data_IF_594659557225
#
_entry.id   IF_594659557225
#
_cell.length_a   1.000
_cell.length_b   1.000
_cell.length_c   1.000
_cell.angle_alpha   90.00
_cell.angle_beta   90.00
_cell.angle_gamma   90.00
#
_symmetry.space_group_name_H-M   'P 1'
#
loop_
_entity.id
_entity.type
_entity.pdbx_description
1 polymer ?
#
# COMPACT_ATOMS: atom_id res chain seq x y z
N UNK A 1 -9.28 -7.42 -20.92
CA UNK A 1 -9.64 -6.28 -20.93
C UNK A 1 -9.09 -5.39 -21.40
N UNK A 2 -9.82 -4.25 -21.84
CA UNK A 2 -8.91 -2.99 -22.07
C UNK A 2 -9.35 -1.87 -21.77
N UNK A 3 -8.96 -0.83 -21.50
CA UNK A 3 -9.02 0.44 -20.52
C UNK A 3 -10.29 1.20 -21.32
N UNK A 4 -11.88 1.34 -21.24
CA UNK A 4 -12.56 1.94 -21.71
C UNK A 4 -12.63 3.37 -21.57
N UNK A 5 -12.28 4.14 -20.46
CA UNK A 5 -12.39 4.91 -20.24
C UNK A 5 -10.99 5.93 -19.04
N UNK A 6 -10.98 6.72 -19.34
CA UNK A 6 -9.64 7.43 -18.40
C UNK A 6 -9.95 8.78 -17.94
N UNK A 7 -10.31 9.16 -16.70
CA UNK A 7 -10.67 10.28 -15.90
C UNK A 7 -9.67 11.13 -15.14
N UNK A 8 -9.01 12.30 -15.79
CA UNK A 8 -7.97 13.42 -15.06
C UNK A 8 -9.01 13.72 -14.02
N UNK A 9 -8.81 13.42 -12.56
CA UNK A 9 -9.01 13.89 -11.32
C UNK A 9 -8.32 15.03 -10.89
N UNK A 10 -7.05 15.72 -11.78
CA UNK A 10 -7.01 16.94 -11.49
C UNK A 10 -7.66 17.78 -12.11
N UNK A 11 -8.55 17.66 -13.44
CA UNK A 11 -8.99 18.48 -14.13
C UNK A 11 -10.94 18.08 -14.02
N UNK A 12 -11.35 17.80 -13.03
CA UNK A 12 -12.76 17.69 -12.21
C UNK A 12 -12.56 18.14 -10.89
N UNK A 13 -13.78 18.71 -10.28
CA UNK A 13 -13.89 18.58 -8.74
C UNK A 13 -14.19 16.88 -8.32
N UNK A 14 -13.90 16.66 -6.98
CA UNK A 14 -14.97 15.94 -6.21
C UNK A 14 -16.29 15.49 -6.89
N UNK A 15 -17.16 16.70 -6.87
CA UNK A 15 -18.48 16.57 -7.53
C UNK A 15 -18.73 15.99 -8.55
N UNK A 16 -17.92 16.66 -9.57
CA UNK A 16 -17.88 16.66 -11.09
C UNK A 16 -17.38 14.74 -11.05
N UNK A 17 -16.63 14.43 -10.83
CA UNK A 17 -16.17 13.01 -10.80
C UNK A 17 -16.92 12.06 -9.90
N UNK A 18 -17.75 12.44 -8.68
CA UNK A 18 -18.44 11.66 -8.50
C UNK A 18 -19.87 11.36 -9.28
N UNK A 19 -20.38 12.74 -10.07
CA UNK A 19 -21.47 12.91 -10.85
C UNK A 19 -20.89 11.70 -12.33
N UNK A 20 -19.68 11.68 -12.99
CA UNK A 20 -19.38 11.13 -13.97
C UNK A 20 -19.36 9.72 -13.36
N UNK A 21 -18.89 9.46 -12.23
CA UNK A 21 -19.07 7.57 -11.97
C UNK A 21 -20.87 7.04 -11.33
N UNK A 22 -21.52 8.12 -11.26
CA UNK A 22 -22.96 7.52 -11.05
C UNK A 22 -23.21 7.09 -12.53
N UNK A 23 -23.44 8.52 -13.37
CA UNK A 23 -23.69 7.98 -14.54
C UNK A 23 -23.28 6.83 -15.06
N UNK A 24 -22.16 6.38 -15.14
CA UNK A 24 -21.46 5.17 -15.44
C UNK A 24 -22.19 3.97 -14.88
N UNK A 25 -22.13 4.39 -13.62
CA UNK A 25 -22.66 3.04 -12.63
C UNK A 25 -24.32 2.57 -13.56
N UNK A 26 -25.09 3.83 -13.67
CA UNK A 26 -26.55 3.75 -14.67
C UNK A 26 -26.53 2.91 -16.28
N UNK A 27 -25.07 2.83 -16.81
CA UNK A 27 -25.28 2.43 -18.04
C UNK A 27 -25.01 0.86 -17.27
N UNK A 28 -23.56 0.62 -16.88
CA UNK A 28 -22.47 -0.73 -16.32
C UNK A 28 -22.87 -0.96 -15.24
N UNK A 29 -23.39 -2.14 -14.94
CA UNK A 29 -23.70 -2.25 -13.84
C UNK A 29 -22.19 -2.39 -12.49
N UNK A 30 -21.38 -3.26 -13.47
CA UNK A 30 -19.76 -3.06 -12.78
C UNK A 30 -18.79 -1.78 -12.81
N UNK A 31 -18.36 -1.32 -12.31
CA UNK A 31 -17.81 -0.66 -12.57
C UNK A 31 -16.03 -1.01 -11.69
N UNK A 32 -14.90 -0.68 -12.67
CA UNK A 32 -13.44 -1.35 -12.23
C UNK A 32 -12.46 -0.16 -12.16
N UNK A 33 -12.66 0.79 -10.73
CA UNK A 33 -11.61 1.87 -10.95
C UNK A 33 -10.07 1.30 -10.76
N UNK A 34 -9.00 1.77 -11.56
CA UNK A 34 -7.76 1.42 -11.43
C UNK A 34 -6.60 2.43 -11.56
N UNK A 35 -5.85 2.98 -11.53
CA UNK A 35 -4.88 3.93 -12.01
C UNK A 35 -4.05 4.30 -10.49
N UNK A 36 -3.23 4.88 -10.21
CA UNK A 36 -2.54 5.22 -9.35
C UNK A 36 -2.60 5.76 -7.39
N UNK A 37 -2.13 5.44 -7.07
CA UNK A 37 -2.18 6.00 -5.53
C UNK A 37 -2.23 7.32 -5.25
N UNK A 38 -3.34 7.63 -4.79
CA UNK A 38 -3.64 9.11 -4.67
C UNK A 38 -4.61 9.81 -6.11
N UNK A 39 -5.09 9.02 -6.87
CA UNK A 39 -5.45 9.59 -7.67
C UNK A 39 -7.24 9.28 -7.66
N UNK A 40 -7.68 9.00 -6.57
CA UNK A 40 -9.24 9.52 -5.98
C UNK A 40 -10.14 8.40 -5.61
N UNK A 41 -9.63 7.28 -6.45
CA UNK A 41 -10.39 6.23 -6.41
C UNK A 41 -11.31 5.83 -5.03
N UNK A 42 -10.89 5.86 -3.99
CA UNK A 42 -11.21 5.13 -3.11
C UNK A 42 -12.29 6.42 -2.48
N UNK A 43 -12.04 7.52 -2.20
CA UNK A 43 -12.31 8.76 -1.53
C UNK A 43 -14.02 8.84 -2.94
N UNK A 44 -13.33 8.94 -4.16
CA UNK A 44 -14.67 9.44 -5.12
C UNK A 44 -15.77 8.15 -5.23
N UNK A 45 -15.29 6.75 -4.95
CA UNK A 45 -15.91 6.11 -5.04
C UNK A 45 -16.98 5.56 -3.73
N UNK A 46 -16.18 5.88 -2.29
CA UNK A 46 -17.04 6.66 -1.22
C UNK A 46 -18.30 7.65 -1.24
N UNK A 47 -17.47 8.69 -1.77
CA UNK A 47 -18.74 9.55 -2.32
C UNK A 47 -20.04 9.20 -3.18
N UNK A 48 -19.75 8.49 -4.17
CA UNK A 48 -20.30 8.12 -5.07
C UNK A 48 -21.69 7.13 -4.37
N UNK A 49 -21.52 6.66 -3.61
CA UNK A 49 -22.36 5.13 -2.80
C UNK A 49 -23.88 6.00 -2.77
N UNK A 50 -25.03 5.70 -2.88
CA UNK A 50 -26.00 5.44 -3.25
C UNK A 50 -27.21 4.85 -2.62
N UNK A 51 -28.87 5.02 -2.79
CA UNK A 51 -29.54 3.39 -2.81
C UNK A 51 -29.62 2.35 -4.03
N UNK A 52 -28.58 3.32 -4.66
CA UNK A 52 -28.51 1.78 -6.09
C UNK A 52 -27.02 1.16 -6.54
N UNK A 53 -26.08 1.85 -5.37
CA UNK A 53 -25.03 0.78 -4.71
C UNK A 53 -25.37 -0.25 -4.37
N UNK A 54 -24.95 -1.83 -4.24
CA UNK A 54 -24.80 -2.94 -3.33
C UNK A 54 -23.97 -2.88 -3.04
N UNK A 55 -22.93 -2.90 -3.77
CA UNK A 55 -21.22 -3.00 -2.84
C UNK A 55 -19.91 -2.46 -3.48
N UNK A 56 -19.41 -2.05 -2.85
CA UNK A 56 -18.24 -1.02 -2.88
C UNK A 56 -17.06 -2.31 -2.45
N UNK A 57 -16.11 -2.30 -3.38
CA UNK A 57 -14.60 -3.17 -2.98
C UNK A 57 -13.09 -2.89 -3.29
N UNK A 58 -12.41 -2.87 -2.37
CA UNK A 58 -11.02 -2.67 -2.45
C UNK A 58 -10.08 -3.72 -2.50
N UNK A 59 -9.46 -3.93 -3.83
CA UNK A 59 -8.40 -5.29 -4.28
C UNK A 59 -6.81 -4.87 -3.32
N UNK A 60 -6.30 -6.05 -2.42
CA UNK A 60 -4.93 -6.03 -2.34
C UNK A 60 -4.12 -5.85 -3.34
N UNK A 61 -3.98 -4.97 -4.07
CA UNK A 61 -2.93 -5.13 -5.44
C UNK A 61 -1.81 -4.39 -4.78
N UNK A 62 -0.27 -5.16 -4.98
CA UNK A 62 0.45 -4.32 -4.14
C UNK A 62 0.89 -2.88 -4.52
N UNK A 63 0.37 -2.93 -6.27
CA UNK A 63 1.26 -1.61 -6.66
C UNK A 63 -0.30 -0.44 -6.71
N UNK A 64 -1.24 -1.05 -7.07
CA UNK A 64 -2.62 0.51 -6.96
C UNK A 64 -3.33 -0.53 -6.36
N UNK A 65 -4.24 -0.20 -5.63
CA UNK A 65 -5.83 -1.01 -4.87
C UNK A 65 -6.72 -0.72 -5.53
N UNK A 66 -7.22 -1.42 -6.83
CA UNK A 66 -8.15 -1.38 -7.62
C UNK A 66 -9.39 -1.09 -6.35
N UNK A 67 -10.43 -0.16 -7.20
CA UNK A 67 -11.96 -0.02 -6.39
C UNK A 67 -12.90 -0.25 -7.37
N UNK A 68 -13.57 -1.98 -6.73
CA UNK A 68 -15.01 -2.28 -7.70
C UNK A 68 -16.39 -1.72 -7.06
N UNK A 69 -17.13 -0.92 -7.87
CA UNK A 69 -18.20 -0.56 -7.49
C UNK A 69 -19.62 -1.70 -7.93
N UNK A 70 -20.40 -2.26 -7.36
CA UNK A 70 -21.35 -3.07 -7.93
C UNK A 70 -22.91 -2.39 -7.63
N UNK A 71 -23.47 -2.14 -8.96
CA UNK A 71 -24.81 -1.92 -8.74
C UNK A 71 -25.99 -2.83 -8.03
N UNK A 72 -26.76 -2.32 -7.23
CA UNK A 72 -27.65 -3.08 -6.38
C UNK A 72 -28.11 -4.58 -7.41
N UNK A 73 -28.76 -4.07 -7.89
CA UNK A 73 -29.46 -5.04 -9.23
C UNK A 73 -28.96 -6.14 -9.62
N UNK A 74 -27.67 -6.35 -10.11
CA UNK A 74 -26.52 -6.87 -10.05
C UNK A 74 -25.78 -7.89 -8.91
N UNK A 75 -26.11 -6.80 -7.88
CA UNK A 75 -25.16 -7.62 -6.53
C UNK A 75 -26.19 -8.58 -6.21
N UNK A 76 -27.96 -8.39 -5.81
CA UNK A 76 -28.51 -9.38 -5.83
C UNK A 76 -28.77 -10.41 -6.78
N UNK A 77 -28.56 -10.27 -8.03
CA UNK A 77 -28.52 -11.53 -8.99
C UNK A 77 -27.49 -12.32 -8.77
N UNK A 78 -26.16 -11.51 -8.75
CA UNK A 78 -25.08 -12.12 -8.06
C UNK A 78 -24.81 -13.04 -6.90
N UNK A 79 -25.46 -12.58 -6.02
CA UNK A 79 -25.62 -13.45 -4.63
C UNK A 79 -26.88 -14.63 -5.06
N UNK A 80 -28.20 -14.58 -5.83
CA UNK A 80 -28.68 -15.86 -6.16
C UNK A 80 -28.02 -16.84 -7.21
N UNK A 81 -27.05 -16.71 -8.12
CA UNK A 81 -26.33 -17.76 -8.90
C UNK A 81 -25.27 -18.37 -8.20
N UNK A 82 -25.13 -19.95 -8.19
CA UNK A 82 -24.55 -20.40 -7.41
C UNK A 82 -23.07 -21.08 -8.05
N UNK A 83 -22.22 -20.93 -8.35
CA UNK A 83 -21.03 -21.26 -9.20
C UNK A 83 -20.48 -22.32 -8.69
N UNK A 84 -20.07 -22.95 -7.54
CA UNK A 84 -19.45 -23.52 -7.05
C UNK A 84 -20.32 -24.95 -5.68
N UNK A 85 -20.21 -25.50 -5.55
CA UNK A 85 -20.39 -26.23 -4.07
C UNK A 85 -19.19 -26.97 -3.15
N UNK A 86 -18.82 -26.65 -2.27
CA UNK A 86 -17.78 -27.16 -2.01
C UNK A 86 -18.23 -27.73 -0.37
N UNK A 87 -17.19 -28.77 -0.72
CA UNK A 87 -17.76 -29.88 1.07
C UNK A 87 -17.28 -28.80 1.53
N UNK A 88 -18.41 -29.22 3.15
CA UNK A 88 -17.65 -29.03 4.59
C UNK A 88 -17.24 -30.32 5.22
N UNK A 89 -16.17 -30.34 6.47
CA UNK A 89 -15.93 -31.41 7.35
C UNK A 89 -16.70 -31.60 7.86
N UNK A 90 -17.90 -31.44 7.29
CA UNK A 90 -19.40 -31.92 8.70
C UNK A 90 -19.94 -32.46 7.78
N UNK A 91 -20.69 -33.64 8.57
CA UNK A 91 -21.71 -35.06 7.64
C UNK A 91 -22.92 -35.01 8.63
N UNK A 92 -24.03 -35.28 8.09
CA UNK A 92 -25.20 -35.18 8.40
C UNK A 92 -25.43 -36.70 8.37
N UNK A 93 -25.13 -37.54 9.71
CA UNK A 93 -25.23 -39.09 9.44
C UNK A 93 -24.24 -39.67 8.42
N UNK A 94 -24.45 -40.11 7.42
CA UNK A 94 -23.65 -40.42 6.55
C UNK A 94 -23.26 -39.69 5.16
N UNK A 95 -24.24 -38.68 5.10
CA UNK A 95 -23.92 -37.81 3.57
C UNK A 95 -23.30 -36.40 3.97
N UNK A 96 -22.34 -36.11 3.02
CA UNK A 96 -21.79 -35.04 3.47
C UNK A 96 -21.86 -33.59 3.04
N UNK A 97 -21.98 -32.73 3.95
CA UNK A 97 -22.64 -31.27 3.68
C UNK A 97 -21.98 -30.42 2.92
N UNK A 98 -22.66 -29.80 1.85
CA UNK A 98 -21.98 -29.04 1.25
C UNK A 98 -22.20 -27.53 1.61
N UNK A 99 -21.64 -26.20 1.12
CA UNK A 99 -21.77 -24.68 1.31
C UNK A 99 -21.71 -24.44 -0.52
N UNK A 100 -23.00 -23.41 -0.24
CA UNK A 100 -23.14 -22.99 -1.92
C UNK A 100 -21.78 -21.81 -1.73
N UNK A 101 -21.24 -21.73 -3.16
CA UNK A 101 -20.51 -20.49 -3.20
C UNK A 101 -21.34 -19.65 -4.34
N UNK A 102 -21.61 -18.32 -3.97
CA UNK A 102 -22.70 -17.74 -5.29
C UNK A 102 -21.37 -16.97 -6.27
N UNK A 103 -21.96 -16.66 -7.37
CA UNK A 103 -21.10 -15.55 -8.78
C UNK A 103 -20.46 -14.06 -7.54
N UNK A 104 -21.40 -13.38 -6.56
CA UNK A 104 -20.86 -13.31 -5.84
C UNK A 104 -19.91 -13.16 -4.81
N UNK A 105 -19.74 -14.36 -4.13
CA UNK A 105 -18.90 -14.80 -3.29
C UNK A 105 -17.34 -15.41 -3.80
N UNK A 106 -17.72 -15.52 -5.05
CA UNK A 106 -16.36 -15.68 -6.52
C UNK A 106 -15.47 -14.71 -6.77
N UNK A 107 -16.61 -13.71 -7.18
CA UNK A 107 -15.71 -12.17 -7.02
C UNK A 107 -15.19 -11.29 -5.97
N UNK A 108 -15.76 -11.63 -5.06
CA UNK A 108 -15.49 -11.21 -3.71
C UNK A 108 -14.16 -11.76 -3.14
N UNK A 109 -14.19 -13.27 -2.96
CA UNK A 109 -12.75 -13.90 -2.99
C UNK A 109 -11.81 -13.23 -3.72
N UNK A 110 -12.21 -13.14 -4.75
CA UNK A 110 -11.27 -13.16 -6.06
C UNK A 110 -10.39 -11.58 -5.79
N UNK A 111 -11.26 -10.55 -5.38
CA UNK A 111 -10.44 -9.35 -4.80
C UNK A 111 -9.85 -9.46 -3.28
N UNK A 112 -10.39 -10.48 -2.47
CA UNK A 112 -9.70 -10.31 -1.09
C UNK A 112 -8.06 -11.21 -2.06
N UNK A 113 -8.30 -12.01 -2.47
CA UNK A 113 -7.03 -12.96 -2.40
C UNK A 113 -6.24 -12.85 -3.89
N UNK A 114 -6.33 -12.15 -4.90
CA UNK A 114 -5.41 -11.26 -5.58
C UNK A 114 -4.16 -11.55 -5.37
N UNK A 115 -3.00 -12.14 -5.46
CA UNK A 115 -1.67 -11.97 -4.84
C UNK A 115 -1.00 -11.56 -6.05
N UNK A 116 -0.76 -10.28 -5.96
CA UNK A 116 -0.07 -9.97 -7.30
C UNK A 116 1.63 -9.78 -6.74
N UNK A 117 2.21 -10.43 -8.12
CA UNK A 117 3.78 -10.96 -8.01
C UNK A 117 4.05 -10.00 -9.05
N UNK A 118 3.54 -9.34 -10.25
CA UNK A 118 3.90 -8.45 -11.14
C UNK A 118 3.13 -7.45 -11.65
N UNK A 119 2.73 -6.60 -11.02
CA UNK A 119 1.83 -5.28 -11.20
C UNK A 119 0.75 -5.65 -12.21
N UNK A 120 0.23 -6.98 -12.95
CA UNK A 120 -0.83 -7.65 -13.53
C UNK A 120 -1.62 -7.22 -12.72
N UNK A 121 -2.10 -7.32 -11.77
CA UNK A 121 -3.18 -7.59 -10.39
C UNK A 121 -4.63 -6.76 -10.69
N UNK A 122 -3.87 -5.65 -11.40
CA UNK A 122 -5.64 -4.97 -11.64
C UNK A 122 -6.19 -5.48 -12.82
N UNK A 123 -5.39 -5.39 -13.89
CA UNK A 123 -5.79 -6.12 -14.98
C UNK A 123 -6.18 -7.58 -14.82
N UNK A 124 -5.70 -8.28 -14.67
CA UNK A 124 -6.28 -9.34 -13.89
C UNK A 124 -7.39 -9.96 -13.24
N UNK A 125 -7.03 -8.63 -11.85
CA UNK A 125 -8.51 -8.70 -11.43
C UNK A 125 -9.58 -8.63 -12.15
N UNK A 126 -9.23 -7.22 -12.85
CA UNK A 126 -10.49 -7.01 -13.85
C UNK A 126 -10.76 -7.60 -14.96
N UNK A 127 -10.22 -8.78 -15.21
CA UNK A 127 -10.30 -9.93 -16.45
C UNK A 127 -11.44 -11.16 -15.64
N UNK A 128 -10.89 -11.31 -14.45
CA UNK A 128 -11.44 -12.58 -13.48
C UNK A 128 -13.14 -11.72 -13.35
N UNK A 129 -13.10 -10.61 -12.90
CA UNK A 129 -14.42 -10.06 -12.37
C UNK A 129 -15.47 -10.10 -14.06
N UNK A 130 -14.92 -9.63 -14.44
CA UNK A 130 -15.48 -9.57 -15.88
C UNK A 130 -16.24 -11.02 -16.78
N UNK A 131 -14.80 -12.07 -16.36
CA UNK A 131 -15.51 -13.38 -16.91
C UNK A 131 -16.93 -13.80 -15.81
N UNK A 132 -16.28 -13.98 -14.42
CA UNK A 132 -17.44 -14.42 -13.72
C UNK A 132 -19.14 -13.57 -13.99
N UNK A 133 -18.70 -12.12 -14.11
CA UNK A 133 -20.07 -11.55 -14.26
C UNK A 133 -20.57 -11.87 -15.98
N UNK A 134 -19.70 -11.64 -16.69
CA UNK A 134 -19.93 -12.07 -18.21
C UNK A 134 -20.80 -13.49 -18.49
N UNK A 135 -19.93 -14.48 -17.82
CA UNK A 135 -21.00 -15.43 -17.77
C UNK A 135 -22.47 -15.45 -17.57
N UNK A 136 -23.08 -14.73 -16.94
CA UNK A 136 -24.34 -14.17 -16.23
C UNK A 136 -24.86 -13.23 -16.91
N UNK A 137 -23.93 -12.76 -17.84
CA UNK A 137 -24.85 -11.28 -18.72
C UNK A 137 -25.10 -10.30 -17.98
N UNK A 138 -23.82 -10.07 -16.99
CA UNK A 138 -23.46 -8.80 -16.12
C UNK A 138 -22.19 -8.01 -16.85
N UNK A 139 -22.90 -6.78 -17.14
CA UNK A 139 -21.69 -6.23 -18.26
C UNK A 139 -20.86 -5.39 -16.92
N UNK A 140 -19.49 -5.25 -17.61
CA UNK A 140 -18.41 -4.71 -16.27
C UNK A 140 -17.70 -3.56 -17.47
N UNK A 141 -17.09 -2.41 -16.68
CA UNK A 141 -16.32 -1.67 -17.41
C UNK A 141 -15.01 -1.19 -16.45
N UNK A 142 -13.79 -0.92 -17.26
CA UNK A 142 -12.68 -0.69 -16.53
C UNK A 142 -12.42 1.05 -16.72
N UNK A 143 -12.36 1.29 -15.88
CA UNK A 143 -12.08 2.98 -15.46
C UNK A 143 -10.78 3.29 -15.26
N UNK A 144 -9.81 3.91 -15.84
CA UNK A 144 -8.50 4.60 -15.53
C UNK A 144 -8.66 5.60 -14.46
N UNK A 145 -8.40 5.70 -13.61
CA UNK A 145 -8.10 7.37 -12.74
C UNK A 145 -6.92 7.90 -12.93
N UNK A 146 -6.99 8.91 -13.14
CA UNK A 146 -5.29 9.87 -13.55
C UNK A 146 -5.57 10.87 -12.96
N UNK A 147 -4.11 11.24 -12.23
CA UNK A 147 -4.19 13.12 -12.03
C UNK A 147 -2.32 13.63 -11.86
N UNK A 148 -2.88 14.81 -12.21
CA UNK A 148 -1.24 15.93 -11.87
C UNK A 148 0.07 15.05 -11.22
N UNK A 149 1.29 14.40 -11.32
CA UNK A 149 1.93 13.85 -10.37
C UNK A 149 1.96 15.09 -9.53
N UNK A 150 2.09 16.18 -9.07
CA UNK A 150 1.95 17.24 -8.18
C UNK A 150 0.97 17.17 -6.88
N UNK A 151 -0.25 17.06 -7.94
CA UNK A 151 -1.39 16.81 -7.18
C UNK A 151 -1.59 15.57 -6.15
N UNK A 152 -1.30 14.51 -6.99
CA UNK A 152 -0.99 13.19 -6.50
C UNK A 152 0.04 13.48 -5.49
N UNK A 153 0.91 13.95 -5.59
CA UNK A 153 1.95 14.33 -4.01
C UNK A 153 1.49 14.77 -3.09
N UNK A 154 0.29 15.87 -3.21
CA UNK A 154 -0.12 16.61 -2.30
C UNK A 154 -1.06 16.06 -1.94
N UNK A 155 -2.09 15.28 -2.07
CA UNK A 155 -3.24 14.42 -1.31
C UNK A 155 -2.43 13.12 -0.56
N UNK A 156 -1.19 12.65 -1.49
CA UNK A 156 -0.56 11.43 -0.33
C UNK A 156 -0.43 12.41 0.63
N UNK A 157 0.63 13.30 0.82
CA UNK A 157 0.64 13.79 2.07
C UNK A 157 -0.39 14.11 3.27
N UNK A 158 -1.85 14.78 2.31
CA UNK A 158 -2.94 15.40 3.28
C UNK A 158 -3.31 14.27 3.80
N UNK A 159 -4.11 12.78 3.02
CA UNK A 159 -4.07 11.89 3.09
C UNK A 159 -4.28 11.30 4.54
N UNK A 160 -3.91 11.75 5.24
CA UNK A 160 -4.22 11.38 7.18
C UNK A 160 -5.43 12.36 7.60
N UNK A 161 -5.37 13.64 7.22
CA UNK A 161 -6.21 14.56 7.55
C UNK A 161 -7.90 14.47 7.53
N UNK A 162 -8.31 13.84 6.20
CA UNK A 162 -9.44 13.27 5.93
C UNK A 162 -10.18 11.94 6.50
N UNK A 163 -8.49 10.86 6.48
CA UNK A 163 -9.09 10.20 6.97
C UNK A 163 -10.73 9.30 7.76
N UNK A 164 -10.17 10.18 8.95
CA UNK A 164 -11.65 10.03 9.99
C UNK A 164 -12.82 10.15 9.25
N UNK A 165 -12.82 11.12 8.59
CA UNK A 165 -14.22 11.58 7.83
C UNK A 165 -14.04 10.80 6.39
N UNK A 166 -13.29 10.41 5.80
CA UNK A 166 -13.92 9.11 4.54
C UNK A 166 -14.64 7.77 5.56
N UNK A 167 -13.98 7.08 6.44
CA UNK A 167 -14.26 6.39 7.24
C UNK A 167 -15.55 6.36 7.89
N UNK A 168 -16.18 7.50 8.32
CA UNK A 168 -17.08 7.49 9.02
C UNK A 168 -18.31 7.78 8.16
N UNK A 169 -18.18 8.83 6.47
CA UNK A 169 -19.03 8.47 6.01
C UNK A 169 -19.18 6.97 4.93
N UNK A 170 -17.93 6.05 4.95
CA UNK A 170 -18.15 4.81 4.53
C UNK A 170 -18.92 4.18 5.52
N UNK A 171 -19.56 4.13 6.99
CA UNK A 171 -19.69 3.61 7.71
C UNK A 171 -21.57 3.86 7.68
N UNK A 172 -21.10 5.34 7.48
CA UNK A 172 -22.93 5.96 7.39
C UNK A 172 -23.61 5.86 6.14
N UNK A 173 -22.95 5.25 5.15
CA UNK A 173 -23.20 4.89 3.89
C UNK A 173 -24.01 3.37 3.67
N UNK A 174 -22.78 2.54 4.23
CA UNK A 174 -22.92 1.33 4.50
C UNK A 174 -24.40 1.06 5.11
N UNK A 175 -24.60 1.49 6.63
CA UNK A 175 -26.00 1.38 6.82
C UNK A 175 -26.98 1.89 6.66
N UNK A 176 -26.73 3.39 5.80
CA UNK A 176 -28.20 3.76 5.52
C UNK A 176 -28.52 3.03 4.32
N UNK A 177 -27.62 2.13 3.31
CA UNK A 177 -28.22 2.02 2.30
C UNK A 177 -27.60 0.39 1.73
N UNK A 178 -27.39 -0.37 2.76
CA UNK A 178 -27.09 -1.70 3.18
C UNK A 178 -26.17 -2.27 2.33
N UNK A 179 -25.08 -1.32 1.88
CA UNK A 179 -23.85 -1.80 0.93
C UNK A 179 -22.84 -2.63 1.51
N UNK A 180 -22.32 -3.90 0.82
CA UNK A 180 -21.66 -4.71 1.25
C UNK A 180 -20.19 -4.14 0.72
N UNK A 181 -19.24 -4.12 1.58
CA UNK A 181 -17.52 -3.67 1.63
C UNK A 181 -16.59 -4.26 1.96
N UNK A 182 -15.34 -4.05 1.50
CA UNK A 182 -14.07 -4.77 2.22
C UNK A 182 -13.10 -3.52 1.92
N UNK A 183 -13.33 -2.13 2.10
CA UNK A 183 -12.60 -1.42 2.20
C UNK A 183 -11.86 -0.89 3.73
N UNK A 184 -10.72 -1.67 3.69
CA UNK A 184 -9.42 -1.69 4.64
C UNK A 184 -8.35 -0.85 5.22
N UNK A 185 -8.04 0.13 3.48
CA UNK A 185 -6.57 0.38 3.69
C UNK A 185 -6.79 1.94 3.39
N UNK A 186 -8.00 2.82 4.58
CA UNK A 186 -8.18 4.00 5.00
C UNK A 186 -6.64 4.15 5.44
N UNK A 187 -5.75 4.99 4.34
CA UNK A 187 -4.60 5.74 5.24
C UNK A 187 -4.85 6.55 6.24
N UNK A 188 -4.09 5.87 7.49
CA UNK A 188 -4.64 7.56 8.47
C UNK A 188 -6.02 6.99 9.55
N UNK A 189 -6.60 6.24 9.10
CA UNK A 189 -7.93 5.47 9.89
C UNK A 189 -7.01 4.58 11.02
N UNK A 190 -7.40 4.37 12.12
CA UNK A 190 -6.87 2.85 13.09
C UNK A 190 -7.35 1.98 12.97
N UNK A 191 -6.31 1.07 12.80
CA UNK A 191 -7.00 -0.45 12.35
C UNK A 191 -8.32 -1.11 12.87
N UNK A 192 -8.20 -1.16 14.32
CA UNK A 192 -9.63 -1.31 15.33
C UNK A 192 -10.71 -0.70 14.64
N UNK A 193 -10.56 0.71 14.28
CA UNK A 193 -11.93 1.45 13.72
C UNK A 193 -12.22 0.38 12.53
N UNK A 194 -11.29 0.42 11.72
CA UNK A 194 -11.23 -0.63 10.07
C UNK A 194 -11.96 -2.05 10.26
N UNK A 195 -11.29 -2.88 11.52
CA UNK A 195 -12.02 -4.09 11.88
C UNK A 195 -13.14 -3.75 12.57
N UNK A 196 -13.40 -2.94 13.21
CA UNK A 196 -14.63 -2.97 14.50
C UNK A 196 -15.52 -1.86 13.54
N UNK A 197 -15.94 -1.78 12.29
CA UNK A 197 -17.17 -0.77 11.16
C UNK A 197 -18.11 -0.53 12.65
N UNK A 198 -18.38 -0.46 12.96
CA UNK A 198 -19.31 -0.15 14.04
C UNK A 198 -19.35 1.15 14.99
N UNK A 199 -18.16 2.06 15.01
CA UNK A 199 -17.47 3.00 15.84
C UNK A 199 -16.52 3.70 14.77
N UNK A 200 -16.23 5.03 14.89
CA UNK A 200 -14.86 5.52 14.80
C UNK A 200 -14.61 6.15 15.55
N UNK A 201 -13.43 5.67 16.18
CA UNK A 201 -12.73 6.69 17.57
C UNK A 201 -11.77 7.62 17.01
N UNK A 202 -12.25 8.91 17.81
CA UNK A 202 -11.44 9.92 18.19
C UNK A 202 -9.86 9.42 18.50
N UNK A 203 -9.16 9.90 17.38
CA UNK A 203 -7.68 10.21 16.89
C UNK A 203 -7.24 10.72 18.45
N UNK A 204 -6.44 10.05 19.49
CA UNK A 204 -5.48 10.73 20.41
C UNK A 204 -4.28 11.50 20.29
N UNK A 205 -3.45 12.45 20.54
CA UNK A 205 -2.50 12.91 20.10
C UNK A 205 -1.84 12.00 20.35
N UNK A 206 -1.75 11.30 21.01
CA UNK A 206 -0.42 10.29 20.45
C UNK A 206 -0.40 9.05 19.99
N UNK A 207 -2.09 8.93 19.14
CA UNK A 207 -1.73 7.68 18.41
C UNK A 207 -1.77 7.78 17.29
N UNK A 208 -1.00 6.68 16.10
CA UNK A 208 -0.02 7.26 15.30
C UNK A 208 -1.32 6.78 13.98
N UNK A 209 -0.82 7.71 12.61
CA UNK A 209 -1.05 7.64 11.36
C UNK A 209 0.44 7.80 10.77
N UNK A 210 0.95 6.90 9.93
CA UNK A 210 2.21 6.73 9.74
C UNK A 210 2.37 8.65 8.88
N UNK A 211 3.70 9.35 9.55
CA UNK A 211 4.09 10.61 9.17
C UNK A 211 5.56 10.64 9.52
N UNK A 212 6.05 11.84 9.19
CA UNK A 212 7.13 12.31 9.57
C UNK A 212 7.17 13.24 10.88
N UNK A 213 5.83 12.93 11.78
CA UNK A 213 6.24 12.76 13.14
C UNK A 213 5.83 11.65 13.99
N UNK A 214 5.90 10.41 13.22
CA UNK A 214 6.64 8.67 13.64
C UNK A 214 7.91 8.78 14.04
N UNK A 215 8.51 9.70 13.54
CA UNK A 215 9.75 9.81 14.05
C UNK A 215 10.02 11.17 15.00
N UNK A 216 10.99 9.91 16.05
CA UNK A 216 10.83 10.99 17.35
C UNK A 216 11.90 12.02 17.59
N UNK A 217 13.10 11.65 16.54
CA UNK A 217 13.83 13.28 16.48
C UNK A 217 14.35 12.88 15.39
N UNK A 218 14.93 13.78 14.60
CA UNK A 218 16.17 13.84 13.96
C UNK A 218 17.51 14.17 14.25
N UNK A 219 18.48 13.57 13.82
CA UNK A 219 20.01 14.03 14.20
C UNK A 219 20.94 14.78 12.91
N UNK A 220 21.15 15.62 13.22
CA UNK A 220 21.95 16.77 11.65
C UNK A 220 22.91 15.63 11.42
N UNK A 221 23.50 15.23 10.61
CA UNK A 221 24.46 14.52 10.11
C UNK A 221 26.04 15.74 9.28
N UNK A 222 25.94 17.04 9.36
CA UNK A 222 26.30 17.98 8.79
C UNK A 222 27.95 17.76 9.70
N UNK A 223 29.05 17.64 9.40
CA UNK A 223 30.27 17.77 9.54
C UNK A 223 30.59 16.36 10.57
N UNK A 224 29.99 15.12 10.35
CA UNK A 224 30.07 14.01 10.92
C UNK A 224 30.81 12.88 9.81
N UNK A 225 31.94 12.25 10.32
CA UNK A 225 32.36 11.36 9.20
C UNK A 225 30.74 9.93 9.42
N UNK A 226 30.89 9.50 8.13
CA UNK A 226 30.31 7.90 8.50
C UNK A 226 30.67 7.03 9.71
N UNK A 227 31.67 6.78 10.27
CA UNK A 227 32.18 6.14 11.22
C UNK A 227 31.52 6.61 12.81
N UNK A 228 31.36 8.06 12.49
CA UNK A 228 30.44 8.69 13.82
C UNK A 228 29.11 8.39 13.17
N UNK A 229 28.60 8.68 12.37
CA UNK A 229 27.12 8.29 12.33
C UNK A 229 26.90 6.98 12.45
N UNK A 230 27.60 6.20 12.10
CA UNK A 230 27.33 4.66 12.60
C UNK A 230 27.50 4.30 14.20
N UNK A 231 28.49 5.17 14.75
CA UNK A 231 28.41 4.59 16.26
C UNK A 231 27.28 5.25 16.99
N UNK A 232 26.83 6.48 16.36
CA UNK A 232 25.89 7.25 16.95
C UNK A 232 24.30 6.12 16.41
N UNK A 233 24.35 5.67 15.55
CA UNK A 233 23.18 4.46 15.56
C UNK A 233 23.14 3.74 16.81
N UNK A 234 24.79 2.73 16.48
CA UNK A 234 25.09 1.82 17.70
C UNK A 234 24.75 2.63 18.90
N UNK A 235 25.01 3.61 18.98
CA UNK A 235 24.61 4.36 20.64
C UNK A 235 23.14 4.13 21.13
N UNK A 236 22.11 4.83 20.05
CA UNK A 236 20.60 4.78 19.78
C UNK A 236 20.25 3.40 20.44
N UNK A 237 20.54 2.46 19.39
CA UNK A 237 20.05 1.35 19.62
C UNK A 237 20.27 0.42 20.85
N UNK A 238 21.37 0.96 21.62
CA UNK A 238 22.09 0.08 22.56
C UNK A 238 21.82 0.89 23.87
N UNK A 239 21.70 1.94 24.17
CA UNK A 239 21.55 2.87 25.17
C UNK A 239 19.82 3.31 25.59
N UNK A 240 19.29 3.45 24.30
CA UNK A 240 18.02 3.76 24.02
C UNK A 240 16.77 2.65 23.61
N UNK A 241 17.20 1.37 23.24
CA UNK A 241 16.40 0.42 22.99
C UNK A 241 15.78 0.00 21.88
N UNK A 242 16.30 2.14 20.52
CA UNK A 242 15.41 2.06 19.23
C UNK A 242 16.14 2.20 17.81
N UNK A 243 15.35 1.70 16.63
CA UNK A 243 15.73 1.97 15.49
C UNK A 243 16.20 3.03 15.12
N UNK A 244 16.82 3.18 14.27
CA UNK A 244 17.23 4.69 13.75
C UNK A 244 18.22 4.11 12.10
N UNK A 245 17.99 5.25 11.57
CA UNK A 245 18.35 5.27 9.66
C UNK A 245 19.05 6.63 8.86
N UNK A 246 19.66 6.02 8.06
CA UNK A 246 19.79 7.51 7.10
C UNK A 246 20.29 7.07 5.79
N UNK A 247 20.47 7.74 4.66
CA UNK A 247 20.68 7.45 3.61
C UNK A 247 22.51 7.89 3.39
N UNK A 248 23.31 6.88 2.45
CA UNK A 248 24.45 7.45 1.66
C UNK A 248 24.54 6.97 0.57
N UNK A 249 24.74 8.13 -0.37
CA UNK A 249 24.51 8.02 -1.67
C UNK A 249 26.67 8.28 -2.48
N UNK A 250 26.63 7.21 -3.36
CA UNK A 250 27.91 6.46 -3.50
C UNK A 250 27.69 6.84 -5.07
N UNK A 251 28.65 7.99 -5.28
CA UNK A 251 29.13 8.46 -6.76
C UNK A 251 30.61 8.63 -6.82
N UNK A 252 31.01 7.92 -8.10
CA UNK A 252 32.61 8.59 -8.79
C UNK A 252 33.58 7.49 -7.59
N UNK A 253 33.54 6.97 -6.96
CA UNK A 253 34.40 6.12 -5.91
C UNK A 253 33.99 7.08 -3.90
N UNK A 254 33.13 8.46 -4.30
CA UNK A 254 32.80 8.29 -3.09
C UNK A 254 31.18 8.73 -2.12
N UNK A 255 32.03 8.45 -1.37
CA UNK A 255 30.19 8.60 -0.36
C UNK A 255 30.28 9.41 0.02
N UNK A 256 28.79 9.92 0.14
CA UNK A 256 28.46 11.48 0.77
C UNK A 256 27.07 10.67 2.08
N UNK A 257 26.53 11.07 2.79
CA UNK A 257 25.78 11.13 3.60
C UNK A 257 24.86 12.51 3.12
N UNK A 258 23.32 11.94 2.60
CA UNK A 258 22.59 12.76 2.04
C UNK A 258 21.36 12.61 3.36
N UNK A 259 21.23 12.07 3.86
CA UNK A 259 20.22 12.37 4.91
C UNK A 259 20.46 12.81 6.59
N UNK A 260 19.76 13.23 7.21
CA UNK A 260 20.06 13.52 8.93
C UNK A 260 19.63 11.79 9.37
N UNK A 261 20.19 11.54 10.57
CA UNK A 261 19.82 10.56 11.43
C UNK A 261 18.75 10.65 12.07
N UNK A 262 17.47 10.00 11.44
CA UNK A 262 16.31 9.50 11.28
C UNK A 262 15.82 8.72 13.16
N UNK A 263 15.76 8.81 14.16
CA UNK A 263 15.29 8.02 15.06
C UNK A 263 13.87 7.30 15.34
N UNK A 264 13.53 5.87 15.18
CA UNK A 264 11.80 5.76 15.51
C UNK A 264 11.46 6.23 16.84
N UNK A 265 9.90 6.23 16.52
CA UNK A 265 9.11 5.69 18.04
C UNK A 265 9.36 4.39 18.11
N UNK A 266 9.34 4.02 19.52
CA UNK A 266 9.11 2.95 20.33
C UNK A 266 8.33 1.56 19.61
N UNK A 267 7.23 1.76 18.64
CA UNK A 267 6.92 0.91 17.20
C UNK A 267 7.41 1.58 16.02
N UNK A 268 7.98 1.88 16.13
CA UNK A 268 8.46 2.38 14.42
C UNK A 268 9.45 1.41 14.00
N UNK A 269 9.02 1.27 12.72
CA UNK A 269 10.55 0.09 11.83
C UNK A 269 11.62 1.31 11.15
N UNK A 270 12.27 1.77 11.07
CA UNK A 270 13.08 2.57 10.15
C UNK A 270 13.21 2.41 9.00
N UNK A 271 13.50 1.16 8.46
CA UNK A 271 14.27 0.59 7.36
C UNK A 271 13.25 0.77 6.53
N UNK A 272 11.84 0.62 6.51
CA UNK A 272 10.70 0.82 5.54
C UNK A 272 10.41 2.04 5.27
N UNK A 273 10.32 2.97 6.71
CA UNK A 273 9.37 4.34 6.60
C UNK A 273 11.01 5.50 5.79
N UNK A 274 12.57 5.10 5.83
CA UNK A 274 13.32 5.73 5.54
C UNK A 274 13.60 5.86 3.56
N UNK A 275 13.02 4.47 3.51
CA UNK A 275 12.89 4.14 1.94
C UNK A 275 11.55 4.84 1.10
N UNK A 276 10.49 5.35 1.89
CA UNK A 276 9.38 6.05 1.64
C UNK A 276 9.69 7.24 1.84
N UNK A 277 10.02 7.56 2.47
CA UNK A 277 9.79 9.49 2.75
C UNK A 277 11.16 10.30 2.26
N UNK A 278 12.45 9.42 2.08
CA UNK A 278 13.71 10.41 1.26
C UNK A 278 14.04 9.96 0.04
N UNK A 279 13.67 8.28 -0.12
CA UNK A 279 14.29 7.80 -2.01
C UNK A 279 13.10 8.29 -2.76
N UNK A 280 11.88 8.60 -2.00
CA UNK A 280 10.38 9.17 -2.88
C UNK A 280 10.22 7.91 -4.17
N UNK A 281 9.58 6.43 -3.19
CA UNK A 281 9.51 5.83 -4.09
C UNK A 281 8.27 5.74 -4.47
N UNK A 282 7.60 6.42 -5.31
CA UNK A 282 6.06 6.19 -5.90
C UNK A 282 6.60 5.92 -7.44
N UNK A 283 5.46 5.46 -7.99
CA UNK A 283 5.62 5.05 -8.96
C UNK A 283 5.09 5.87 -10.29
N UNK A 284 5.90 5.51 -10.74
CA UNK A 284 5.61 5.60 -12.27
C UNK A 284 4.88 5.13 -13.40
N UNK A 285 3.50 4.89 -13.52
CA UNK A 285 3.18 3.92 -14.36
C UNK A 285 2.97 3.76 -16.19
N UNK A 286 3.33 2.70 -16.22
CA UNK A 286 2.34 2.96 -17.96
C UNK A 286 2.95 2.20 -19.18
N UNK A 287 1.97 1.07 -19.18
CA UNK A 287 2.44 0.43 -20.49
C UNK A 287 3.50 0.86 -21.66
N UNK A 288 4.70 0.47 -21.75
CA UNK A 288 5.23 0.57 -23.18
C UNK A 288 6.68 -0.75 -22.31
N UNK A 289 6.65 -1.68 -22.91
CA UNK A 289 7.79 -2.65 -22.57
C UNK A 289 9.31 -2.12 -22.53
N UNK A 290 9.61 -2.14 -20.85
CA UNK A 290 10.78 -2.02 -20.31
C UNK A 290 11.15 -3.36 -19.11
N UNK A 291 12.02 -4.65 -19.66
CA UNK A 291 12.54 -4.94 -18.40
C UNK A 291 13.25 -3.90 -17.31
N UNK A 292 12.79 -3.62 -16.04
CA UNK A 292 13.51 -2.65 -15.45
C UNK A 292 13.77 -2.43 -14.82
N UNK A 293 14.27 -3.24 -13.45
CA UNK A 293 14.72 -3.06 -12.09
C UNK A 293 14.51 -1.31 -12.12
N UNK A 294 13.68 -0.81 -10.83
CA UNK A 294 13.76 0.48 -10.32
C UNK A 294 15.29 0.81 -10.20
N UNK A 295 15.81 2.09 -11.40
CA UNK A 295 17.27 2.38 -10.25
C UNK A 295 16.70 3.96 -10.15
N UNK A 296 17.18 4.81 -9.13
CA UNK A 296 16.84 5.96 -8.25
C UNK A 296 17.60 6.63 -9.68
N UNK A 297 16.64 7.61 -10.27
CA UNK A 297 17.36 9.23 -11.20
C UNK A 297 18.22 9.50 -10.22
N UNK A 298 19.33 8.68 -9.87
CA UNK A 298 20.17 9.56 -9.33
C UNK A 298 21.79 9.01 -9.05
N UNK A 299 22.31 9.77 -10.02
CA UNK A 299 23.88 9.60 -10.78
C UNK A 299 24.63 8.60 -9.37
N UNK A 300 25.00 7.58 -9.18
CA UNK A 300 25.13 6.80 -8.14
C UNK A 300 24.55 5.64 -7.64
N UNK A 301 24.55 5.48 -6.36
CA UNK A 301 23.89 4.16 -5.23
C UNK A 301 23.74 4.66 -4.26
N UNK A 302 21.96 4.37 -3.91
CA UNK A 302 21.87 4.90 -2.91
C UNK A 302 22.13 3.51 -1.68
N UNK A 303 22.70 3.86 -0.32
CA UNK A 303 22.66 2.75 0.56
C UNK A 303 21.97 3.61 1.48
N UNK A 304 20.61 2.43 1.86
CA UNK A 304 20.24 2.83 3.24
C UNK A 304 21.41 1.66 4.28
N UNK A 305 21.33 2.73 5.59
CA UNK A 305 21.91 2.31 6.27
C UNK A 305 20.99 2.59 7.90
N UNK A 306 20.84 1.14 8.56
CA UNK A 306 19.60 1.87 9.14
C UNK A 306 20.14 -0.04 10.86
N UNK A 307 19.95 0.18 11.97
CA UNK A 307 19.49 -0.82 12.92
C UNK A 307 18.07 -1.57 13.24
N UNK A 308 18.19 -2.55 13.61
CA UNK A 308 17.02 -3.25 14.20
C UNK A 308 17.22 -3.88 15.68
N UNK A 309 15.87 -3.91 16.04
CA UNK A 309 15.83 -4.42 17.12
C UNK A 309 15.12 -5.39 16.99
N UNK A 310 16.01 -7.19 16.98
CA UNK A 310 15.17 -8.42 17.71
C UNK A 310 14.81 -9.30 16.38
N UNK A 311 16.37 -9.78 15.84
CA UNK A 311 15.79 -11.27 14.87
C UNK A 311 16.93 -11.84 15.13
N UNK A 312 16.76 -13.67 14.46
CA UNK A 312 17.75 -14.70 14.27
C UNK A 312 18.86 -14.06 12.85
N UNK A 313 18.27 -13.48 12.22
CA UNK A 313 19.32 -12.78 11.36
C UNK A 313 19.36 -11.21 11.06
N UNK A 314 20.17 -10.81 11.18
CA UNK A 314 20.54 -9.36 10.66
C UNK A 314 20.25 -8.64 9.64
N UNK A 315 19.98 -9.19 8.73
CA UNK A 315 19.00 -8.72 7.15
C UNK A 315 17.83 -9.64 7.03
N UNK A 316 16.42 -8.68 6.87
CA UNK A 316 15.11 -9.21 6.63
C UNK A 316 15.37 -9.72 5.14
N UNK A 317 13.86 -10.65 5.61
CA UNK A 317 13.67 -10.89 3.89
C UNK A 317 13.26 -9.42 3.07
N UNK A 318 12.65 -8.52 3.92
CA UNK A 318 12.29 -7.38 3.31
C UNK A 318 13.80 -6.17 3.00
N UNK A 319 14.53 -6.55 3.81
CA UNK A 319 15.54 -5.32 3.50
C UNK A 319 16.37 -6.65 2.14
N UNK A 320 16.74 -7.44 1.94
CA UNK A 320 16.95 -8.28 1.05
C UNK A 320 15.83 -7.81 -0.40
N UNK A 321 14.35 -7.92 -0.03
CA UNK A 321 13.62 -7.87 -0.88
C UNK A 321 13.91 -6.24 -1.66
N UNK A 322 14.16 -5.20 -0.95
CA UNK A 322 14.45 -4.26 -0.88
C UNK A 322 15.42 -3.84 -1.89
N UNK A 323 16.23 -4.07 -1.07
CA UNK A 323 17.88 -4.37 -2.11
C UNK A 323 18.05 -4.64 -3.80
N UNK A 324 17.55 -6.05 -3.75
CA UNK A 324 17.65 -6.32 -5.41
C UNK A 324 16.19 -5.46 -6.08
N UNK A 325 15.10 -5.27 -5.26
CA UNK A 325 13.87 -4.40 -6.16
C UNK A 325 14.40 -2.83 -6.45
N UNK A 326 14.84 -2.51 -6.15
CA UNK A 326 15.78 -0.78 -5.59
C UNK A 326 16.65 -0.63 -6.40
N UNK A 327 17.73 -2.21 -6.61
CA UNK A 327 19.38 -1.24 -7.02
C UNK A 327 20.02 -0.89 -6.09
N UNK A 328 19.32 -0.49 -4.57
CA UNK A 328 19.79 -0.02 -3.34
C UNK A 328 21.02 -0.65 -2.70
N UNK A 329 21.96 -0.71 -1.92
CA UNK A 329 22.43 -1.05 -0.63
C UNK A 329 21.99 -0.97 0.29
N UNK A 330 21.55 -2.17 0.79
CA UNK A 330 20.96 -2.00 2.48
C UNK A 330 21.47 -2.58 3.40
N UNK A 331 22.00 -1.81 4.43
CA UNK A 331 22.82 -2.19 5.53
C UNK A 331 22.18 -2.22 6.99
N UNK A 332 22.05 -3.46 7.69
CA UNK A 332 21.88 -3.03 9.18
C UNK A 332 22.81 -2.98 10.02
N UNK A 333 23.03 -2.88 10.33
CA UNK A 333 23.58 -2.43 12.27
C UNK A 333 23.52 -2.86 13.22
N UNK A 334 24.08 -3.75 14.01
CA UNK A 334 23.13 -4.12 15.33
C UNK A 334 24.17 -3.40 16.59
N UNK A 335 23.75 -3.15 17.97
CA UNK A 335 23.98 -2.30 18.57
C UNK A 335 25.41 -2.47 19.22
N UNK A 336 25.90 -4.16 19.17
CA UNK A 336 27.35 -4.99 19.74
C UNK A 336 28.23 -4.16 17.77
N UNK A 337 27.51 -3.82 17.23
CA UNK A 337 28.76 -3.68 16.32
C UNK A 337 28.57 -4.81 15.09
N UNK A 338 28.05 -5.67 14.74
CA UNK A 338 27.69 -6.25 13.94
C UNK A 338 26.93 -5.87 12.78
N UNK A 339 27.69 -5.93 11.36
CA UNK A 339 27.17 -5.38 10.22
C UNK A 339 26.58 -6.75 9.35
N UNK A 340 25.57 -6.32 8.52
CA UNK A 340 25.21 -7.56 7.66
C UNK A 340 24.60 -6.18 6.35
N UNK A 341 24.74 -6.75 5.05
CA UNK A 341 24.71 -5.90 4.09
C UNK A 341 24.46 -7.31 2.42
N UNK A 342 23.15 -6.65 1.96
CA UNK A 342 22.94 -6.90 0.47
C UNK A 342 24.12 -7.09 0.01
N UNK A 343 25.57 -5.90 -0.11
CA UNK A 343 26.38 -5.79 -0.86
C UNK A 343 27.31 -6.55 0.06
N UNK A 344 28.22 -7.63 -0.46
CA UNK A 344 29.14 -7.95 0.36
C UNK A 344 30.66 -7.21 0.25
N UNK A 345 31.09 -6.58 -0.40
CA UNK A 345 32.22 -6.09 -0.18
C UNK A 345 32.13 -4.54 0.44
N UNK A 346 30.69 -4.24 0.73
CA UNK A 346 30.50 -3.00 1.77
C UNK A 346 30.57 -3.56 3.32
N UNK A 347 29.97 -4.44 3.65
CA UNK A 347 29.63 -5.38 4.72
C UNK A 347 31.11 -5.11 5.29
N UNK A 348 32.31 -5.77 4.64
CA UNK A 348 33.77 -5.57 5.07
C UNK A 348 34.24 -4.28 5.04
N UNK A 349 33.80 -3.47 4.37
CA UNK A 349 34.56 -1.97 4.42
C UNK A 349 34.01 -1.61 5.81
N UNK A 350 32.69 -1.57 6.13
CA UNK A 350 32.32 -0.53 7.52
C UNK A 350 32.77 -1.68 8.30
N UNK A 351 32.37 -3.04 8.43
CA UNK A 351 33.29 -3.76 9.30
C UNK A 351 34.67 -3.59 9.81
N UNK A 352 35.56 -2.74 8.84
CA UNK A 352 36.55 -2.17 9.07
C UNK A 352 36.93 -0.68 9.86
N UNK A 353 36.21 0.37 8.64
CA UNK A 353 35.72 1.89 9.75
C UNK A 353 35.55 1.59 11.02
N UNK A 354 34.76 0.45 11.55
CA UNK A 354 34.19 0.22 12.91
C UNK A 354 35.05 -0.35 13.45
N UNK A 355 36.13 -1.28 12.79
CA UNK A 355 37.48 -1.95 13.71
C UNK A 355 39.20 -1.09 13.80
N UNK A 356 39.20 -0.32 12.85
CA UNK A 356 40.80 -0.04 12.90
C UNK A 356 40.39 1.79 13.53
N UNK A 357 41.38 1.76 14.64
CA UNK A 357 41.27 2.65 15.48
C UNK A 357 41.66 3.95 15.20
#
# INVERSE_FOLDING_TARGET
MEIEETIDTSKHTKEEAVKILRDRLSETPILILIGPQGGGKTTIGIEALNEDIGAIFEGHVRAAQPVILIRRDATERLKEIIVERKPLPLYDGDEQIYTEVTAFDAIRNSIENIFDIFELGEIELAEKISEIAGEHGIETRLIEFIADPEELQRRRLSRKDDAQERLQTLIEKEKRYKIDSNILSIQGAKILDIINRDRVGSFADDEISRTTNDFERTIPVEGRTLKECLQLLMKISKEEGREAGFLVHHKEKRERITSDIVVGGENSVIGVTLLEVYVGFRQRGGVLGMEGIYRPDIEGVIELIHSHHGGDKLLSPEDLGAAERFGIIVTVVEANGNIDSTHYPRKRQLQRLLHEE
#
